data_IF_404195139904
#
_entry.id   IF_404195139904
#
_cell.length_a   1.000
_cell.length_b   1.000
_cell.length_c   1.000
_cell.angle_alpha   90.00
_cell.angle_beta   90.00
_cell.angle_gamma   90.00
#
_symmetry.space_group_name_H-M   'P 1'
#
loop_
_entity.id
_entity.type
_entity.pdbx_description
1 polymer ?
#
# COMPACT_ATOMS: atom_id res chain seq x y z
N UNK A 1 12.68 9.30 -3.45
CA UNK A 1 12.45 9.03 -2.00
C UNK A 1 12.09 8.18 -1.48
N UNK A 2 10.54 7.69 -1.95
CA UNK A 2 9.54 6.40 -1.85
C UNK A 2 10.23 5.11 -1.99
N UNK A 3 10.97 5.15 -3.10
CA UNK A 3 11.95 4.00 -3.68
C UNK A 3 12.76 3.40 -2.87
N UNK A 4 13.57 4.12 -2.20
CA UNK A 4 14.87 3.77 -1.57
C UNK A 4 14.21 3.79 0.03
N UNK A 5 13.36 4.11 0.71
CA UNK A 5 12.69 3.70 1.93
C UNK A 5 11.95 2.23 1.77
N UNK A 6 11.32 2.04 0.70
CA UNK A 6 10.63 0.65 0.10
C UNK A 6 11.96 -0.58 0.48
N UNK A 7 12.94 -0.07 -0.78
CA UNK A 7 14.18 -1.05 -1.08
C UNK A 7 14.66 -1.20 0.49
N UNK A 8 15.38 -0.17 1.54
CA UNK A 8 16.02 -0.49 3.03
C UNK A 8 14.49 -1.12 3.77
N UNK A 9 13.32 -1.22 4.28
CA UNK A 9 12.48 -1.58 4.91
C UNK A 9 11.77 -2.80 4.00
N UNK A 10 11.73 -3.08 3.19
CA UNK A 10 10.89 -3.90 2.41
C UNK A 10 11.87 -5.87 1.41
N UNK A 11 13.15 -4.72 1.09
CA UNK A 11 14.04 -5.44 0.67
C UNK A 11 15.06 -6.12 1.21
N UNK A 12 15.88 -5.08 1.65
CA UNK A 12 16.61 -4.81 2.60
C UNK A 12 16.57 -5.39 4.13
N UNK A 13 14.98 -4.98 4.98
CA UNK A 13 14.51 -5.66 6.09
C UNK A 13 15.33 -4.40 7.26
N UNK A 14 15.96 -3.57 6.88
CA UNK A 14 16.38 -2.45 7.20
C UNK A 14 15.41 -0.87 8.23
N UNK A 15 14.31 -1.81 8.47
CA UNK A 15 13.13 -0.80 8.69
C UNK A 15 13.78 -0.41 10.73
N UNK A 16 13.31 0.94 11.15
CA UNK A 16 13.47 1.06 12.21
C UNK A 16 13.41 -0.03 13.66
N UNK A 17 14.01 -0.12 14.40
CA UNK A 17 13.37 -1.14 15.43
C UNK A 17 12.98 -0.04 16.49
N UNK A 18 13.15 -0.49 17.83
CA UNK A 18 12.41 -0.16 18.97
C UNK A 18 13.39 1.02 19.28
N UNK A 19 14.40 1.38 19.48
CA UNK A 19 15.72 2.07 19.32
C UNK A 19 15.38 3.44 18.18
N UNK A 20 14.59 3.72 17.25
CA UNK A 20 15.15 3.68 15.97
C UNK A 20 16.42 3.28 15.13
N UNK A 21 17.11 2.59 15.39
CA UNK A 21 17.98 1.84 14.35
C UNK A 21 17.63 0.80 13.46
N UNK A 22 18.41 0.56 11.79
CA UNK A 22 18.01 -0.37 11.50
C UNK A 22 17.99 -1.95 11.66
N UNK A 23 17.31 -2.17 11.48
CA UNK A 23 16.39 -3.89 12.27
C UNK A 23 17.81 -4.94 12.04
N UNK A 24 17.73 -5.33 10.63
CA UNK A 24 18.79 -6.12 10.13
C UNK A 24 20.23 -5.79 10.43
N UNK A 25 20.43 -5.06 10.30
CA UNK A 25 22.23 -4.66 10.49
C UNK A 25 22.88 -4.56 12.04
N UNK A 26 21.18 -3.93 13.18
CA UNK A 26 21.18 -3.71 14.22
C UNK A 26 21.16 -5.43 15.21
N UNK A 27 21.30 -6.98 14.28
CA UNK A 27 21.18 -7.90 14.80
C UNK A 27 19.77 -8.16 15.08
N UNK A 28 18.47 -7.22 14.23
CA UNK A 28 17.31 -8.25 14.28
C UNK A 28 17.41 -9.44 13.64
N UNK A 29 16.55 -10.52 14.63
CA UNK A 29 16.51 -12.15 14.42
C UNK A 29 15.48 -11.72 13.01
N UNK A 30 16.40 -12.96 12.43
CA UNK A 30 16.05 -13.38 11.05
C UNK A 30 15.45 -14.84 10.77
N UNK A 31 14.25 -14.99 9.86
CA UNK A 31 14.17 -16.85 10.24
C UNK A 31 13.83 -17.29 8.93
N UNK A 32 14.02 -18.35 8.90
CA UNK A 32 14.05 -18.87 7.56
C UNK A 32 12.79 -19.66 7.22
N UNK A 33 12.54 -18.76 6.17
CA UNK A 33 10.84 -19.11 5.21
C UNK A 33 11.04 -19.90 4.50
N UNK A 34 10.45 -21.26 4.42
CA UNK A 34 10.54 -22.30 3.22
C UNK A 34 9.49 -21.37 1.91
N UNK A 35 8.78 -21.24 1.78
CA UNK A 35 7.48 -20.64 1.51
C UNK A 35 7.96 -19.10 0.07
N UNK A 36 9.19 -18.20 0.60
CA UNK A 36 9.42 -17.52 -0.15
C UNK A 36 11.08 -17.94 -0.75
N UNK A 37 11.34 -18.85 0.42
CA UNK A 37 12.92 -19.49 0.09
C UNK A 37 14.07 -18.60 0.63
N UNK A 38 13.29 -17.37 1.83
CA UNK A 38 14.68 -16.22 2.03
C UNK A 38 14.35 -16.45 3.50
N UNK A 39 15.34 -15.69 4.44
CA UNK A 39 15.22 -14.84 5.39
C UNK A 39 14.63 -14.08 5.54
N UNK A 40 13.40 -14.07 6.22
CA UNK A 40 12.37 -12.68 6.94
C UNK A 40 12.63 -12.63 8.53
N UNK A 41 12.30 -11.07 8.95
CA UNK A 41 12.41 -10.60 10.07
C UNK A 41 11.23 -11.57 10.96
N UNK A 42 11.68 -12.07 12.11
CA UNK A 42 11.19 -12.41 13.06
C UNK A 42 9.69 -12.06 13.57
N UNK A 43 8.50 -13.02 13.60
CA UNK A 43 7.37 -12.60 13.84
C UNK A 43 6.50 -11.47 12.27
N UNK A 44 6.98 -11.80 11.46
CA UNK A 44 6.62 -11.61 10.28
C UNK A 44 6.07 -12.58 9.59
N UNK A 45 4.98 -13.26 8.65
CA UNK A 45 3.94 -13.84 8.08
C UNK A 45 3.76 -13.77 6.62
N UNK A 46 3.26 -14.48 6.25
CA UNK A 46 3.12 -14.53 4.62
C UNK A 46 1.64 -15.20 4.80
N UNK A 47 0.67 -14.02 3.94
CA UNK A 47 -0.31 -14.17 3.76
C UNK A 47 -1.26 -13.85 2.04
N UNK A 48 -1.87 -14.02 1.90
CA UNK A 48 -2.68 -13.76 0.48
C UNK A 48 -3.45 -12.81 0.88
N UNK A 49 -3.52 -11.56 -0.28
CA UNK A 49 -3.93 -10.67 0.29
C UNK A 49 -6.05 -11.01 0.46
N UNK A 50 -6.53 -11.81 -0.17
CA UNK A 50 -7.75 -12.51 -0.01
C UNK A 50 -8.12 -12.90 1.30
N UNK A 51 -7.11 -13.94 1.94
CA UNK A 51 -7.03 -13.96 3.57
C UNK A 51 -7.12 -12.63 4.37
N UNK A 52 -6.21 -11.91 4.21
CA UNK A 52 -6.19 -10.35 5.38
C UNK A 52 -7.57 -9.30 5.03
N UNK A 53 -7.67 -9.25 3.65
CA UNK A 53 -8.50 -7.81 2.66
C UNK A 53 -9.56 -8.88 2.15
N UNK A 54 -10.40 -8.06 2.30
CA UNK A 54 -11.56 -7.52 0.95
C UNK A 54 -11.10 -6.91 -0.44
N UNK A 55 -11.43 -7.43 -1.37
CA UNK A 55 -10.81 -6.63 -2.44
C UNK A 55 -12.16 -6.41 -3.11
N UNK A 56 -12.30 -4.67 -3.57
CA UNK A 56 -12.98 -4.54 -4.22
C UNK A 56 -12.34 -3.89 -5.95
N UNK A 57 -12.54 -3.96 -7.11
CA UNK A 57 -12.32 -2.51 -8.10
C UNK A 57 -13.59 -1.86 -8.18
N UNK A 58 -13.63 -0.53 -7.48
CA UNK A 58 -14.29 0.50 -8.04
C UNK A 58 -14.60 0.38 -9.62
N UNK A 59 -15.74 1.24 -9.98
CA UNK A 59 -15.95 1.64 -11.11
C UNK A 59 -16.46 2.81 -11.22
N UNK A 60 -16.25 3.38 -12.61
CA UNK A 60 -16.15 4.29 -13.24
C UNK A 60 -18.09 4.78 -13.05
N UNK A 61 -18.64 5.72 -12.76
CA UNK A 61 -20.24 5.87 -12.71
C UNK A 61 -20.33 6.04 -14.48
N UNK A 62 -22.04 5.42 -14.40
CA UNK A 62 -22.29 5.53 -15.53
C UNK A 62 -22.32 6.81 -15.94
N UNK A 63 -22.00 7.74 -17.46
CA UNK A 63 -22.23 8.73 -17.56
C UNK A 63 -23.52 8.73 -17.72
N UNK A 64 -24.33 7.95 -18.35
CA UNK A 64 -25.97 8.14 -18.55
C UNK A 64 -26.71 8.52 -16.79
N UNK A 65 -26.10 8.05 -15.71
CA UNK A 65 -26.96 8.58 -14.71
C UNK A 65 -26.12 10.35 -14.03
N UNK A 66 -26.94 11.30 -14.67
CA UNK A 66 -25.84 12.54 -14.68
C UNK A 66 -26.31 13.26 -13.44
N UNK A 67 -26.86 12.68 -12.29
CA UNK A 67 -26.79 13.24 -10.83
C UNK A 67 -25.37 12.98 -10.24
N UNK A 68 -24.37 11.89 -10.94
CA UNK A 68 -22.93 11.79 -10.21
C UNK A 68 -21.98 12.99 -11.28
N UNK A 69 -22.42 13.22 -12.28
CA UNK A 69 -21.56 14.20 -12.73
C UNK A 69 -22.26 16.04 -12.80
N UNK A 70 -23.53 15.80 -12.48
CA UNK A 70 -24.38 17.35 -12.60
C UNK A 70 -24.62 17.55 -11.49
N UNK A 71 -24.24 18.45 -10.60
CA UNK A 71 -24.78 18.80 -8.96
C UNK A 71 -24.37 17.65 -8.11
N UNK A 72 -23.38 16.76 -8.43
CA UNK A 72 -23.35 15.25 -7.72
C UNK A 72 -23.08 16.03 -6.52
N UNK A 73 -22.66 14.63 -5.35
CA UNK A 73 -23.06 15.18 -4.04
C UNK A 73 -21.61 14.02 -3.43
N UNK A 74 -20.96 12.93 -4.23
CA UNK A 74 -20.48 12.00 -3.98
C UNK A 74 -19.60 12.20 -4.89
N UNK A 75 -18.15 12.50 -4.12
CA UNK A 75 -17.11 12.75 -4.76
C UNK A 75 -16.42 11.45 -5.34
N UNK A 76 -15.47 10.98 -6.82
CA UNK A 76 -15.19 9.96 -7.00
C UNK A 76 -13.72 10.40 -7.85
N UNK A 77 -12.98 9.40 -7.50
CA UNK A 77 -11.27 9.59 -8.27
C UNK A 77 -11.23 8.70 -9.40
N UNK A 78 -11.37 9.60 -10.78
CA UNK A 78 -10.27 8.41 -12.01
C UNK A 78 -8.59 8.36 -12.05
N UNK A 79 -8.93 7.92 -12.79
CA UNK A 79 -6.96 7.16 -12.85
C UNK A 79 -6.27 7.95 -13.01
N UNK A 80 -6.30 9.23 -13.41
CA UNK A 80 -5.43 10.33 -13.65
C UNK A 80 -5.14 11.25 -12.43
N UNK A 81 -6.40 11.24 -11.57
CA UNK A 81 -6.02 12.00 -10.48
C UNK A 81 -5.08 10.78 -9.54
N UNK A 82 -4.79 9.87 -9.68
CA UNK A 82 -3.90 8.84 -9.02
C UNK A 82 -2.50 9.76 -9.58
N UNK A 83 -2.54 10.28 -10.38
CA UNK A 83 -0.73 10.76 -10.53
C UNK A 83 -0.56 11.86 -9.51
N UNK A 84 -1.44 11.84 -8.42
CA UNK A 84 -0.83 13.11 -7.58
C UNK A 84 -0.74 11.99 -6.16
N UNK A 85 0.63 12.53 -5.45
CA UNK A 85 0.95 12.18 -4.40
C UNK A 85 -0.18 11.86 -3.24
N UNK A 86 -0.88 13.07 -3.52
CA UNK A 86 -1.69 13.48 -2.31
C UNK A 86 -3.28 13.96 -2.88
N UNK A 87 -4.76 13.31 -2.63
CA UNK A 87 -5.89 13.60 -2.98
C UNK A 87 -6.72 14.48 -1.61
N UNK A 88 -6.62 15.76 -1.92
CA UNK A 88 -7.72 16.50 -0.55
C UNK A 88 -9.25 16.57 -1.67
N UNK A 89 -9.36 16.93 -2.58
CA UNK A 89 -10.66 16.85 -3.34
C UNK A 89 -10.41 16.37 -4.95
N UNK A 90 -11.80 15.90 -5.55
CA UNK A 90 -11.50 15.54 -6.47
C UNK A 90 -12.26 16.51 -7.81
N UNK A 91 -12.48 16.27 -9.23
CA UNK A 91 -12.29 16.92 -10.47
C UNK A 91 -13.62 16.55 -10.43
N UNK A 92 -14.59 15.17 -10.21
CA UNK A 92 -15.62 14.39 -10.49
C UNK A 92 -16.28 14.27 -9.12
N UNK A 93 -17.24 14.62 -9.56
CA UNK A 93 -18.57 14.83 -8.71
C UNK A 93 -20.47 14.37 -9.64
#
# INVERSE_FOLDING_TARGET
MAKQLYDYWFVQFDFPNEEGKPYKSSGGKMVWNEKLKREIPEGWDISLIKDIATTYSGGTPKSTNIEYYDNGEIAWINSGELNSPIITKTTNY
#
